data_IF_691131634777
#
_entry.id   IF_691131634777
#
_cell.length_a   1.000
_cell.length_b   1.000
_cell.length_c   1.000
_cell.angle_alpha   90.00
_cell.angle_beta   90.00
_cell.angle_gamma   90.00
#
_symmetry.space_group_name_H-M   'P 1'
#
loop_
_entity.id
_entity.type
_entity.pdbx_description
1 polymer ?
#
# COMPACT_ATOMS: atom_id res chain seq x y z
N UNK A 1 28.48 32.50 -9.78
CA UNK A 1 27.22 32.03 -9.77
C UNK A 1 26.31 31.03 -10.39
N UNK A 2 26.29 30.01 -10.69
CA UNK A 2 25.54 29.03 -11.41
C UNK A 2 25.21 27.83 -10.63
N UNK A 3 23.87 28.32 -9.87
CA UNK A 3 23.17 26.90 -8.84
C UNK A 3 21.41 27.53 -8.55
N UNK A 4 20.54 28.42 -9.97
CA UNK A 4 19.65 28.36 -9.89
C UNK A 4 18.85 27.99 -10.98
N UNK A 5 19.24 27.40 -12.29
CA UNK A 5 18.99 27.28 -13.31
C UNK A 5 18.86 25.60 -13.40
N UNK A 6 19.21 24.80 -12.91
CA UNK A 6 18.76 23.03 -13.21
C UNK A 6 17.84 22.48 -12.52
N UNK A 7 17.70 23.18 -11.34
CA UNK A 7 16.18 22.76 -10.45
C UNK A 7 14.50 23.21 -11.00
N UNK A 8 14.71 24.05 -12.00
CA UNK A 8 13.49 24.38 -12.78
C UNK A 8 13.44 23.44 -13.42
N UNK A 9 14.29 23.03 -14.57
CA UNK A 9 14.59 21.76 -15.89
C UNK A 9 13.65 20.57 -15.17
N UNK A 10 14.76 20.15 -14.18
CA UNK A 10 13.92 18.89 -13.79
C UNK A 10 12.28 18.92 -13.07
N UNK A 11 12.28 19.96 -12.79
CA UNK A 11 10.88 20.20 -12.11
C UNK A 11 9.66 19.94 -13.31
N UNK A 12 10.22 21.02 -14.49
CA UNK A 12 9.10 20.52 -15.76
C UNK A 12 9.12 19.48 -16.02
N UNK A 13 10.31 18.75 -16.38
CA UNK A 13 10.28 17.47 -16.55
C UNK A 13 9.53 16.39 -16.25
N UNK A 14 9.49 16.13 -14.79
CA UNK A 14 8.66 15.46 -13.73
C UNK A 14 7.29 16.08 -13.81
N UNK A 15 7.00 17.09 -13.92
CA UNK A 15 5.71 17.93 -14.41
C UNK A 15 4.63 17.34 -15.70
N UNK A 16 5.44 16.61 -16.82
CA UNK A 16 5.41 16.45 -18.14
C UNK A 16 5.06 15.24 -17.72
N UNK A 17 6.30 13.95 -17.12
CA UNK A 17 6.11 12.62 -16.97
C UNK A 17 5.16 12.50 -16.33
N UNK A 18 4.28 13.34 -15.13
CA UNK A 18 3.05 13.14 -14.58
C UNK A 18 1.91 13.85 -15.18
N UNK A 19 1.95 14.22 -16.05
CA UNK A 19 1.14 14.65 -17.28
C UNK A 19 0.92 13.60 -18.26
N UNK A 20 1.59 12.81 -18.64
CA UNK A 20 1.69 11.99 -19.60
C UNK A 20 0.97 10.73 -19.01
N UNK A 21 1.48 10.11 -17.92
CA UNK A 21 0.85 8.81 -17.22
C UNK A 21 -0.60 9.71 -16.74
N UNK A 22 -1.24 10.83 -16.81
CA UNK A 22 -2.48 11.22 -16.80
C UNK A 22 -3.20 11.10 -18.15
N UNK A 23 -2.53 11.08 -19.00
CA UNK A 23 -3.62 10.50 -20.14
C UNK A 23 -3.14 9.37 -20.31
N UNK A 24 -2.38 8.49 -20.38
CA UNK A 24 -2.42 7.19 -19.86
C UNK A 24 -4.00 6.79 -19.18
N UNK A 25 -3.73 7.34 -18.19
CA UNK A 25 -5.14 6.68 -16.89
C UNK A 25 -6.13 7.28 -17.84
N UNK A 26 -6.40 8.59 -18.66
CA UNK A 26 -6.99 8.79 -18.95
C UNK A 26 -7.85 7.87 -20.18
N UNK A 27 -6.70 7.28 -20.81
CA UNK A 27 -6.78 6.49 -22.21
C UNK A 27 -7.47 5.00 -21.56
N UNK A 28 -6.99 4.16 -20.15
CA UNK A 28 -7.43 3.56 -19.59
C UNK A 28 -8.84 3.42 -19.51
N UNK A 29 -9.08 4.66 -18.52
CA UNK A 29 -10.39 5.37 -18.24
C UNK A 29 -11.57 5.25 -19.57
N UNK A 30 -11.04 5.71 -20.65
CA UNK A 30 -11.69 5.70 -22.09
C UNK A 30 -11.82 4.31 -22.53
N UNK A 31 -11.03 2.91 -22.27
CA UNK A 31 -11.50 1.75 -22.18
C UNK A 31 -12.31 1.28 -21.65
N UNK A 32 -12.15 1.71 -20.03
CA UNK A 32 -13.37 1.41 -19.07
C UNK A 32 -14.76 1.65 -19.62
N UNK A 33 -14.63 2.94 -20.41
CA UNK A 33 -16.20 3.34 -20.44
C UNK A 33 -16.74 2.61 -22.28
N UNK A 34 -16.07 1.55 -22.14
CA UNK A 34 -16.93 0.60 -23.37
C UNK A 34 -18.19 0.22 -23.20
N UNK A 35 -18.89 0.84 -22.44
CA UNK A 35 -20.69 0.78 -21.97
C UNK A 35 -21.64 1.87 -22.46
N UNK A 36 -20.77 2.86 -23.52
CA UNK A 36 -21.53 3.52 -24.04
C UNK A 36 -21.33 3.42 -25.61
N UNK A 37 -23.02 3.50 -25.74
CA UNK A 37 -23.45 3.29 -27.56
C UNK A 37 -22.99 3.59 -28.32
N UNK A 38 -22.30 5.21 -28.47
CA UNK A 38 -22.03 6.35 -29.41
C UNK A 38 -20.78 5.98 -29.82
N UNK A 39 -20.12 5.46 -30.11
CA UNK A 39 -18.47 5.35 -30.36
C UNK A 39 -18.45 5.96 -31.69
N UNK A 40 -19.19 6.19 -32.52
CA UNK A 40 -19.38 6.53 -33.94
C UNK A 40 -19.12 8.03 -33.70
N UNK A 41 -19.05 8.66 -32.97
CA UNK A 41 -19.29 10.52 -32.95
C UNK A 41 -17.49 10.88 -32.40
N UNK A 42 -17.01 10.28 -31.50
CA UNK A 42 -15.84 10.62 -31.01
C UNK A 42 -14.81 10.14 -32.40
N UNK A 43 -14.69 9.11 -32.97
CA UNK A 43 -13.68 8.79 -34.16
C UNK A 43 -13.57 10.05 -35.06
N UNK A 44 -15.15 10.85 -35.35
CA UNK A 44 -14.71 11.35 -36.66
C UNK A 44 -14.38 12.98 -35.83
N UNK A 45 -13.92 13.16 -34.53
CA UNK A 45 -13.41 14.56 -33.96
C UNK A 45 -11.95 14.23 -33.55
N UNK A 46 -10.92 13.00 -33.29
CA UNK A 46 -9.80 12.69 -33.43
C UNK A 46 -9.34 12.88 -34.85
N UNK A 47 -9.88 12.47 -36.22
CA UNK A 47 -9.26 12.96 -37.38
C UNK A 47 -8.69 14.40 -38.10
N UNK A 48 -9.30 15.30 -37.21
CA UNK A 48 -8.71 16.50 -37.71
C UNK A 48 -7.86 17.58 -36.36
N UNK A 49 -7.32 17.10 -35.77
CA UNK A 49 -6.22 17.67 -34.49
C UNK A 49 -4.90 17.68 -35.06
N UNK A 50 -4.65 18.64 -35.36
CA UNK A 50 -3.21 18.97 -35.89
C UNK A 50 -2.57 20.04 -35.09
N UNK A 51 -3.34 20.50 -34.35
CA UNK A 51 -2.78 21.30 -32.84
C UNK A 51 -3.46 21.27 -31.32
N UNK A 52 -2.61 20.85 -30.80
CA UNK A 52 -3.17 20.55 -29.30
C UNK A 52 -3.72 22.13 -28.27
N UNK A 53 -3.35 22.75 -29.24
CA UNK A 53 -4.59 24.42 -28.79
C UNK A 53 -5.58 24.13 -28.57
N UNK A 54 -6.34 23.25 -30.09
CA UNK A 54 -7.49 23.38 -30.39
C UNK A 54 -8.34 22.38 -29.31
N UNK A 55 -7.91 20.90 -29.19
CA UNK A 55 -8.05 19.62 -28.71
C UNK A 55 -8.61 21.01 -27.06
N UNK A 56 -7.90 22.02 -26.43
CA UNK A 56 -8.35 22.51 -25.56
C UNK A 56 -9.59 23.26 -25.40
N UNK A 57 -9.80 24.05 -26.71
CA UNK A 57 -10.78 24.81 -26.93
C UNK A 57 -12.60 23.75 -26.82
N UNK A 58 -12.03 22.68 -27.81
CA UNK A 58 -13.35 21.97 -27.63
C UNK A 58 -13.64 20.94 -26.31
N UNK A 59 -12.86 20.93 -25.24
CA UNK A 59 -13.26 20.74 -24.32
C UNK A 59 -14.16 21.74 -23.65
N UNK A 60 -13.85 22.69 -23.34
CA UNK A 60 -14.78 23.98 -22.80
C UNK A 60 -15.87 24.11 -23.22
N UNK A 61 -15.70 23.71 -24.52
CA UNK A 61 -17.10 24.20 -25.39
C UNK A 61 -18.30 22.88 -24.79
N UNK A 62 -17.72 21.68 -24.95
CA UNK A 62 -18.59 20.79 -24.38
C UNK A 62 -19.10 20.96 -23.21
N UNK A 63 -20.19 20.90 -22.98
CA UNK A 63 -20.91 20.87 -21.56
C UNK A 63 -20.71 19.48 -21.09
N UNK A 64 -19.57 19.19 -20.21
CA UNK A 64 -19.19 18.36 -19.67
C UNK A 64 -20.18 17.99 -18.86
N UNK A 65 -21.01 17.25 -18.17
CA UNK A 65 -21.69 17.36 -16.70
C UNK A 65 -20.28 17.20 -16.12
N UNK A 66 -20.04 18.19 -14.92
CA UNK A 66 -18.92 17.98 -14.01
C UNK A 66 -19.30 16.41 -13.30
N UNK A 67 -18.44 15.82 -13.79
CA UNK A 67 -18.18 14.59 -12.79
C UNK A 67 -17.64 14.68 -11.33
N UNK A 68 -18.34 15.24 -10.64
CA UNK A 68 -18.10 15.44 -9.24
C UNK A 68 -16.90 14.09 -8.77
N UNK A 69 -15.74 13.89 -8.70
CA UNK A 69 -14.77 13.07 -8.17
C UNK A 69 -16.03 12.50 -7.56
N UNK A 70 -15.56 10.89 -7.69
CA UNK A 70 -16.60 9.69 -6.33
C UNK A 70 -15.12 9.97 -5.21
N UNK A 71 -16.41 10.81 -4.12
CA UNK A 71 -15.43 11.17 -3.01
C UNK A 71 -16.23 9.84 -2.20
N UNK A 72 -15.34 8.65 -2.54
CA UNK A 72 -15.13 7.63 -1.47
C UNK A 72 -15.59 8.07 -0.19
N UNK A 73 -16.56 8.25 0.40
CA UNK A 73 -16.46 8.24 1.90
C UNK A 73 -15.46 9.22 2.45
N UNK A 74 -14.99 9.79 3.21
CA UNK A 74 -14.02 9.90 3.83
C UNK A 74 -13.98 8.79 5.26
N UNK A 75 -15.34 8.65 5.62
CA UNK A 75 -15.28 7.72 6.73
C UNK A 75 -14.95 6.05 7.07
N UNK A 76 -14.46 5.62 4.87
CA UNK A 76 -14.34 4.60 4.73
C UNK A 76 -12.71 4.35 4.78
N UNK A 77 -12.49 5.44 5.02
CA UNK A 77 -10.59 5.60 5.31
C UNK A 77 -10.53 5.18 6.54
N UNK A 78 -11.47 6.09 7.41
CA UNK A 78 -10.55 6.26 9.16
C UNK A 78 -10.64 4.84 9.91
N UNK A 79 -9.47 4.95 10.51
CA UNK A 79 -9.65 3.54 11.17
C UNK A 79 -9.93 3.85 12.39
N UNK A 80 -11.20 2.68 12.66
CA UNK A 80 -11.90 2.95 13.70
C UNK A 80 -11.25 1.81 14.62
N UNK A 81 -10.92 1.80 15.72
CA UNK A 81 -10.40 0.73 16.63
C UNK A 81 -11.36 0.18 17.53
N UNK A 82 -12.73 0.28 17.23
CA UNK A 82 -13.96 0.11 18.56
C UNK A 82 -14.33 -0.65 17.76
N UNK A 83 -14.55 -1.10 16.36
CA UNK A 83 -15.20 -2.30 15.95
C UNK A 83 -14.87 -3.29 15.65
N UNK A 84 -13.23 -3.61 16.43
CA UNK A 84 -12.73 -4.94 16.30
C UNK A 84 -12.49 -5.58 17.59
N UNK A 85 -13.43 -6.78 17.80
CA UNK A 85 -13.31 -8.03 18.43
C UNK A 85 -13.04 -9.11 18.44
N UNK A 86 -12.04 -9.74 18.81
CA UNK A 86 -11.65 -11.31 18.56
C UNK A 86 -12.56 -11.98 19.00
N UNK A 87 -12.62 -12.97 17.73
CA UNK A 87 -14.14 -13.71 17.46
C UNK A 87 -13.50 -15.21 18.55
N UNK A 88 -14.51 -16.25 18.65
CA UNK A 88 -14.45 -17.36 19.43
C UNK A 88 -13.43 -18.09 18.21
N UNK A 89 -12.42 -18.95 18.63
CA UNK A 89 -11.63 -19.49 17.78
C UNK A 89 -10.70 -18.96 17.07
N UNK A 90 -10.52 -17.77 16.37
CA UNK A 90 -9.82 -17.24 16.10
C UNK A 90 -8.29 -16.78 16.78
N UNK A 91 -7.71 -17.00 16.09
CA UNK A 91 -5.99 -16.99 16.42
C UNK A 91 -5.34 -15.45 16.36
N UNK A 92 -5.01 -15.03 17.93
CA UNK A 92 -4.56 -13.79 18.36
C UNK A 92 -3.87 -13.03 17.46
N UNK A 93 -3.10 -14.05 16.58
CA UNK A 93 -2.07 -13.50 15.94
C UNK A 93 -2.40 -12.83 14.00
N UNK A 94 -3.52 -13.77 13.82
CA UNK A 94 -4.29 -13.93 12.56
C UNK A 94 -5.57 -12.57 13.32
N UNK A 95 -5.69 -12.26 14.08
CA UNK A 95 -6.32 -11.01 14.16
C UNK A 95 -5.60 -9.99 14.31
N UNK A 96 -4.51 -9.85 15.15
CA UNK A 96 -3.97 -8.92 14.91
C UNK A 96 -3.25 -8.56 13.02
N UNK A 97 -2.96 -9.35 12.46
CA UNK A 97 -2.76 -9.19 11.17
C UNK A 97 -3.65 -8.39 10.20
N UNK A 98 -5.02 -8.44 11.00
CA UNK A 98 -6.14 -8.53 9.92
C UNK A 98 -6.72 -6.93 10.39
N UNK A 99 -6.26 -6.33 11.72
CA UNK A 99 -6.18 -5.26 12.14
C UNK A 99 -5.12 -4.69 11.49
N UNK A 100 -3.92 -4.42 11.55
CA UNK A 100 -2.61 -4.08 10.98
C UNK A 100 -3.27 -4.34 9.46
N UNK A 101 -3.64 -4.34 8.76
CA UNK A 101 -3.78 -4.55 6.91
C UNK A 101 -5.11 -3.36 6.82
N UNK A 102 -6.08 -3.51 8.12
CA UNK A 102 -6.95 -2.15 7.75
C UNK A 102 -6.19 -0.55 8.04
N UNK A 103 -5.66 -0.92 9.19
CA UNK A 103 -4.53 0.27 9.76
C UNK A 103 -3.76 0.89 8.27
N UNK A 104 -3.32 -0.28 7.65
CA UNK A 104 -2.40 0.31 6.41
C UNK A 104 -3.34 1.09 5.46
N UNK A 105 -4.49 0.08 5.25
CA UNK A 105 -5.73 0.55 4.13
C UNK A 105 -5.84 2.14 4.65
N UNK A 106 -6.41 2.29 5.94
CA UNK A 106 -6.47 3.23 6.36
C UNK A 106 -5.86 4.58 6.28
N UNK A 107 -3.87 3.74 5.89
CA UNK A 107 -3.18 5.28 5.19
C UNK A 107 -2.76 5.14 3.95
N UNK A 108 -3.73 4.98 3.35
CA UNK A 108 -3.65 4.78 1.76
C UNK A 108 -2.83 3.50 0.88
N UNK A 109 -2.54 2.24 1.68
CA UNK A 109 -2.06 1.53 1.31
C UNK A 109 -3.34 0.02 0.44
N UNK A 110 -2.98 0.06 -0.53
CA UNK A 110 -4.45 -0.78 -1.16
C UNK A 110 -3.55 -2.16 -1.89
N UNK A 111 -2.49 -2.68 -1.86
CA UNK A 111 -1.65 -4.08 -2.22
C UNK A 111 -1.35 -4.83 -1.04
N UNK A 112 -1.75 -6.10 -0.74
CA UNK A 112 -1.01 -6.61 0.34
C UNK A 112 -0.63 -8.06 0.34
N UNK A 113 0.71 -8.20 0.74
CA UNK A 113 1.17 -9.75 0.53
C UNK A 113 1.68 -10.11 2.04
N UNK A 114 1.50 -11.22 2.09
CA UNK A 114 1.64 -11.65 3.26
C UNK A 114 2.59 -13.28 2.95
N UNK A 115 3.82 -13.50 3.37
CA UNK A 115 5.02 -14.46 3.25
C UNK A 115 5.49 -15.30 4.27
N UNK A 116 4.62 -16.59 4.33
CA UNK A 116 4.69 -17.21 5.81
C UNK A 116 5.36 -18.90 5.08
N UNK A 117 6.84 -19.12 5.99
CA UNK A 117 6.86 -20.39 5.89
C UNK A 117 5.69 -21.71 6.48
N UNK A 118 5.61 -23.01 6.43
CA UNK A 118 4.95 -23.72 7.38
C UNK A 118 5.33 -23.98 9.23
N UNK A 119 6.37 -23.39 9.46
CA UNK A 119 6.62 -22.86 10.89
C UNK A 119 5.97 -21.63 11.20
N UNK A 120 5.37 -20.92 10.20
CA UNK A 120 5.31 -19.44 10.96
C UNK A 120 6.57 -18.13 10.48
N UNK A 121 7.35 -18.53 10.16
CA UNK A 121 8.83 -17.66 9.72
C UNK A 121 8.41 -17.22 8.62
N UNK A 122 8.76 -15.73 8.59
CA UNK A 122 8.19 -14.77 7.23
C UNK A 122 8.19 -13.48 7.37
N UNK A 123 7.04 -12.82 6.40
CA UNK A 123 6.88 -11.17 6.37
C UNK A 123 5.32 -11.68 6.82
N UNK A 124 4.73 -11.00 7.83
CA UNK A 124 3.46 -10.80 8.32
C UNK A 124 2.50 -10.03 7.06
N UNK A 125 3.15 -8.84 7.00
CA UNK A 125 2.72 -7.45 5.70
C UNK A 125 4.07 -7.01 5.12
N UNK A 126 3.33 -7.39 3.68
CA UNK A 126 3.55 -6.33 3.06
C UNK A 126 2.76 -5.69 2.23
N UNK A 127 2.82 -4.23 2.50
CA UNK A 127 1.61 -3.41 2.11
C UNK A 127 2.24 -2.40 0.88
N UNK A 128 2.11 -2.20 -0.30
CA UNK A 128 2.41 -0.93 -1.00
C UNK A 128 1.00 0.22 -1.34
N UNK A 129 1.23 1.08 -1.66
CA UNK A 129 0.31 2.22 -2.11
C UNK A 129 0.79 2.30 -3.75
N UNK A 130 -0.41 1.51 -4.50
CA UNK A 130 0.15 1.32 -6.37
C UNK A 130 -0.17 2.64 -6.56
N UNK A 131 -0.52 3.67 -6.18
CA UNK A 131 -0.69 5.30 -6.94
C UNK A 131 1.15 5.97 -6.79
N UNK A 132 1.26 5.55 -5.38
CA UNK A 132 2.55 6.64 -5.25
C UNK A 132 4.36 5.70 -5.36
N UNK A 133 3.74 4.20 -5.50
CA UNK A 133 4.94 2.80 -5.02
C UNK A 133 5.41 3.17 -3.91
N UNK A 134 4.70 3.59 -2.64
CA UNK A 134 5.40 3.71 -1.41
C UNK A 134 4.81 2.11 -0.69
N UNK A 135 5.80 1.21 -0.19
CA UNK A 135 6.19 0.27 0.43
C UNK A 135 6.93 0.19 1.79
N UNK A 136 5.64 -0.81 2.84
CA UNK A 136 6.04 -1.22 3.57
C UNK A 136 6.18 -2.53 4.43
N UNK A 137 7.06 -3.04 4.89
CA UNK A 137 7.15 -4.42 5.15
C UNK A 137 7.08 -4.52 6.95
N UNK A 138 6.01 -5.28 7.02
CA UNK A 138 5.93 -4.93 9.01
C UNK A 138 5.96 -6.28 9.65
N UNK A 139 6.14 -6.03 10.89
CA UNK A 139 6.19 -7.09 11.43
C UNK A 139 5.30 -6.69 12.63
N UNK A 140 3.96 -7.75 12.77
CA UNK A 140 2.75 -7.52 13.51
C UNK A 140 3.35 -8.03 14.70
N UNK A 141 2.76 -7.66 16.35
CA UNK A 141 2.73 -7.93 17.98
C UNK A 141 1.47 -7.80 18.27
N UNK A 142 0.88 -9.08 18.74
CA UNK A 142 -0.60 -8.77 19.43
C UNK A 142 -0.57 -9.26 21.00
N UNK A 143 -1.05 -8.55 21.89
CA UNK A 143 -0.81 -9.15 22.84
C UNK A 143 -2.35 -8.54 23.78
N UNK A 144 -2.65 -9.91 25.21
CA UNK A 144 -3.30 -9.70 25.73
C UNK A 144 -3.00 -9.30 27.04
N UNK A 145 -1.69 -9.39 27.03
CA UNK A 145 -0.87 -8.93 28.26
C UNK A 145 -1.28 -7.58 29.49
N UNK A 146 -1.63 -7.69 30.06
CA UNK A 146 -2.26 -6.25 30.81
C UNK A 146 -1.22 -5.45 31.59
N UNK A 147 0.12 -6.25 31.52
CA UNK A 147 1.46 -5.27 31.70
C UNK A 147 2.40 -4.52 30.81
N UNK A 148 1.41 -4.94 29.60
CA UNK A 148 2.14 -3.95 28.60
C UNK A 148 1.25 -3.32 27.89
N UNK A 149 -0.05 -2.65 28.51
CA UNK A 149 -1.25 -2.21 29.00
C UNK A 149 -1.46 -0.81 30.36
N UNK A 150 -0.81 0.42 30.08
CA UNK A 150 -1.39 1.04 31.24
C UNK A 150 -2.22 2.40 30.96
N UNK A 151 -3.60 1.76 30.56
CA UNK A 151 -4.03 3.51 30.32
C UNK A 151 -4.16 4.40 29.61
N UNK A 152 -3.72 3.46 28.63
CA UNK A 152 -3.15 4.20 27.20
C UNK A 152 -1.76 4.54 26.52
N UNK A 153 -0.79 3.72 28.11
CA UNK A 153 0.83 3.70 27.86
C UNK A 153 0.87 2.77 27.40
N UNK A 154 1.52 2.52 26.42
CA UNK A 154 1.99 1.19 26.01
C UNK A 154 3.40 0.98 26.18
N UNK A 155 3.81 -0.51 26.73
CA UNK A 155 5.25 -1.12 26.55
C UNK A 155 5.38 -1.60 25.07
N UNK A 156 6.55 -1.68 24.72
CA UNK A 156 6.60 -2.49 23.24
C UNK A 156 6.77 -4.01 23.80
N UNK A 157 6.18 -4.69 22.33
CA UNK A 157 6.07 -6.35 22.41
C UNK A 157 7.19 -6.51 22.16
N UNK A 158 7.52 -7.74 22.64
CA UNK A 158 9.29 -8.01 22.24
C UNK A 158 9.16 -8.55 20.63
N UNK A 159 10.20 -8.15 19.92
CA UNK A 159 10.56 -9.02 18.86
C UNK A 159 11.48 -10.66 18.99
N UNK A 160 11.26 -11.25 18.39
CA UNK A 160 11.76 -12.52 18.41
C UNK A 160 13.36 -12.20 18.61
N UNK A 161 14.28 -13.28 18.82
CA UNK A 161 15.87 -12.64 18.88
C UNK A 161 16.30 -12.58 17.06
N UNK A 162 16.10 -13.14 16.38
CA UNK A 162 15.99 -13.03 15.00
C UNK A 162 16.17 -11.79 14.44
N UNK A 163 14.73 -11.27 14.83
CA UNK A 163 14.07 -10.19 14.31
C UNK A 163 14.85 -9.08 15.09
N UNK A 164 15.19 -8.91 16.19
CA UNK A 164 15.71 -8.21 17.13
C UNK A 164 17.90 -7.87 16.25
N UNK A 165 18.11 -9.20 15.78
CA UNK A 165 19.81 -9.17 15.77
C UNK A 165 19.61 -8.79 14.39
N UNK A 166 18.98 -8.66 13.64
CA UNK A 166 18.88 -9.03 12.07
C UNK A 166 18.74 -7.32 11.39
N UNK A 167 17.36 -7.09 12.41
CA UNK A 167 16.76 -6.14 12.48
C UNK A 167 15.80 -5.97 11.00
N UNK A 168 14.49 -5.05 10.95
CA UNK A 168 13.53 -5.31 10.05
C UNK A 168 14.08 -5.40 8.65
N UNK A 169 15.14 -4.49 8.03
CA UNK A 169 15.25 -4.67 6.67
C UNK A 169 16.36 -5.82 6.19
N UNK A 170 16.73 -6.25 7.07
CA UNK A 170 17.73 -7.64 6.60
C UNK A 170 16.88 -9.00 7.24
N UNK A 171 16.39 -8.82 8.34
CA UNK A 171 15.36 -9.99 8.42
C UNK A 171 14.24 -10.19 6.74
N UNK A 172 13.54 -8.60 7.02
CA UNK A 172 12.53 -8.97 5.53
C UNK A 172 12.98 -9.47 4.34
N UNK A 173 13.97 -8.75 3.98
CA UNK A 173 14.76 -9.32 2.70
C UNK A 173 15.37 -10.67 2.55
N UNK A 174 15.96 -10.95 3.61
CA UNK A 174 15.97 -12.93 3.75
C UNK A 174 14.91 -13.76 3.26
N UNK A 175 14.03 -13.41 4.45
CA UNK A 175 12.71 -13.86 4.18
C UNK A 175 11.88 -13.93 2.76
N UNK A 176 12.03 -12.95 1.90
CA UNK A 176 11.24 -12.79 0.72
C UNK A 176 12.19 -13.76 0.20
N UNK A 177 13.61 -13.21 0.06
CA UNK A 177 14.20 -14.33 -0.69
C UNK A 177 14.28 -15.52 -0.91
N UNK A 178 14.69 -15.94 0.81
CA UNK A 178 14.38 -17.56 0.65
C UNK A 178 12.76 -17.84 0.03
N UNK A 179 11.50 -17.24 0.34
CA UNK A 179 10.26 -17.48 0.00
C UNK A 179 9.95 -17.95 -1.48
N UNK A 180 10.95 -16.92 -2.30
CA UNK A 180 10.97 -16.74 -3.53
C UNK A 180 11.67 -18.19 -4.80
N UNK A 181 12.77 -18.30 -3.80
CA UNK A 181 13.43 -19.39 -4.22
C UNK A 181 12.63 -20.98 -3.43
N UNK A 182 11.58 -21.19 -2.79
CA UNK A 182 11.44 -21.95 -1.86
C UNK A 182 12.02 -22.80 -1.00
N UNK A 183 13.37 -22.18 -0.85
CA UNK A 183 14.02 -22.39 0.26
C UNK A 183 13.03 -22.59 2.30
N UNK A 184 13.86 -23.03 2.93
CA UNK A 184 13.44 -23.00 4.10
C UNK A 184 11.47 -23.26 4.66
N UNK A 185 10.93 -24.24 4.15
CA UNK A 185 9.97 -25.05 4.16
C UNK A 185 9.04 -24.00 3.62
N UNK A 186 8.69 -22.99 2.34
CA UNK A 186 8.21 -22.68 1.84
C UNK A 186 7.67 -23.41 0.55
N UNK A 187 6.41 -24.18 0.96
CA UNK A 187 5.81 -25.26 -0.31
C UNK A 187 4.65 -25.01 -0.50
N UNK A 188 3.90 -24.04 0.36
CA UNK A 188 3.01 -23.45 -0.23
C UNK A 188 1.99 -23.36 -1.96
N UNK A 189 3.63 -22.80 -2.79
CA UNK A 189 3.60 -22.01 -3.76
C UNK A 189 3.19 -20.44 -3.62
N UNK A 190 2.15 -20.71 -3.31
CA UNK A 190 1.50 -18.81 -2.70
C UNK A 190 2.46 -17.51 -2.01
N UNK A 191 3.03 -18.61 -1.30
CA UNK A 191 3.58 -17.69 -0.56
C UNK A 191 5.21 -17.20 -1.48
N UNK A 192 5.47 -17.99 -2.01
CA UNK A 192 6.34 -17.77 -2.84
C UNK A 192 6.47 -16.70 -4.19
N UNK A 193 5.10 -17.25 -4.86
CA UNK A 193 4.44 -15.75 -5.58
C UNK A 193 4.68 -14.78 -4.73
N UNK A 194 3.63 -14.89 -4.30
CA UNK A 194 3.73 -13.05 -2.90
C UNK A 194 4.95 -12.63 -2.63
N UNK A 195 6.30 -13.58 -2.31
CA UNK A 195 7.58 -13.01 -2.92
C UNK A 195 8.11 -12.59 -3.44
N UNK A 196 7.77 -13.39 -4.87
CA UNK A 196 8.45 -12.59 -5.95
C UNK A 196 8.19 -10.85 -6.05
N UNK A 197 6.68 -11.05 -5.79
CA UNK A 197 5.90 -9.88 -6.45
C UNK A 197 6.40 -8.64 -5.42
N UNK A 198 6.84 -9.04 -4.19
CA UNK A 198 6.82 -7.98 -3.01
C UNK A 198 8.68 -7.58 -3.35
N UNK A 199 9.06 -8.34 -3.98
CA UNK A 199 10.79 -7.86 -4.21
C UNK A 199 10.79 -7.65 -5.15
N UNK A 200 9.92 -7.54 -6.79
CA UNK A 200 9.67 -7.16 -7.83
C UNK A 200 9.13 -5.69 -7.54
N UNK A 201 8.31 -5.40 -6.73
CA UNK A 201 7.47 -4.28 -6.32
C UNK A 201 8.84 -2.95 -5.62
N UNK A 202 9.59 -4.44 -4.94
CA UNK A 202 10.41 -2.95 -3.95
C UNK A 202 11.36 -2.53 -4.83
N UNK A 203 11.93 -3.42 -5.83
CA UNK A 203 13.09 -2.90 -7.03
C UNK A 203 12.45 -1.56 -7.68
N UNK A 204 11.26 -2.01 -8.17
CA UNK A 204 10.54 -0.74 -8.66
C UNK A 204 10.39 0.68 -7.78
N UNK A 205 10.14 0.56 -6.72
CA UNK A 205 9.63 1.65 -5.74
C UNK A 205 10.90 2.57 -5.64
N UNK A 206 12.13 1.45 -5.51
CA UNK A 206 13.71 1.50 -5.27
C UNK A 206 13.87 2.66 -6.64
N UNK A 207 13.49 2.18 -7.75
CA UNK A 207 14.13 3.02 -9.17
C UNK A 207 12.95 4.19 -9.62
N UNK A 208 11.75 4.05 -9.10
CA UNK A 208 10.81 5.31 -8.94
C UNK A 208 11.52 6.20 -7.58
N UNK A 209 12.08 6.24 -6.90
CA UNK A 209 12.17 6.96 -5.45
C UNK A 209 11.15 7.00 -4.64
N UNK A 210 10.46 5.73 -4.71
CA UNK A 210 9.32 5.89 -3.33
C UNK A 210 10.15 5.36 -2.32
N UNK A 211 9.04 5.59 -1.00
CA UNK A 211 9.66 4.81 -0.04
C UNK A 211 9.44 3.66 0.59
N UNK A 212 10.60 2.85 0.63
CA UNK A 212 10.38 1.88 1.40
C UNK A 212 10.97 1.69 2.84
N UNK A 213 10.07 1.10 3.31
CA UNK A 213 10.38 0.72 5.04
C UNK A 213 10.03 -0.15 5.73
N UNK A 214 10.85 -0.53 6.47
CA UNK A 214 10.26 -1.60 7.86
C UNK A 214 10.27 -1.05 8.80
N UNK A 215 8.37 -1.75 9.54
CA UNK A 215 8.08 -1.25 10.45
C UNK A 215 7.46 -2.49 11.32
N UNK A 216 7.61 -2.48 12.97
CA UNK A 216 7.06 -2.99 13.52
C UNK A 216 5.79 -2.63 13.95
N UNK A 217 4.51 -3.06 14.29
CA UNK A 217 2.81 -2.33 14.63
C UNK A 217 2.53 -3.42 16.08
N UNK A 218 2.39 -3.14 17.27
CA UNK A 218 1.69 -3.35 18.23
C UNK A 218 0.49 -3.43 18.58
N UNK A 219 -0.33 -4.74 18.53
CA UNK A 219 -1.56 -4.25 18.57
C UNK A 219 -2.05 -5.06 20.19
N UNK A 220 -2.75 -4.08 21.18
CA UNK A 220 -2.92 -4.34 22.68
C UNK A 220 -4.81 -4.76 22.30
N UNK A 221 -5.05 -6.32 23.38
CA UNK A 221 -6.33 -6.37 22.92
C UNK A 221 -6.53 -6.70 24.89
N UNK A 222 -7.89 -6.12 24.87
CA UNK A 222 -8.65 -6.87 26.54
C UNK A 222 -8.48 -8.28 26.46
N UNK A 223 -8.84 -8.68 27.92
CA UNK A 223 -9.36 -10.20 28.22
C UNK A 223 -10.40 -10.57 27.18
N UNK A 224 -11.16 -9.30 27.14
CA UNK A 224 -12.61 -9.63 26.20
C UNK A 224 -12.40 -9.81 25.15
N UNK A 225 -11.29 -9.59 24.38
CA UNK A 225 -11.01 -9.67 22.72
C UNK A 225 -11.08 -8.53 22.28
N UNK A 226 -11.20 -7.27 22.66
CA UNK A 226 -11.69 -5.92 21.61
C UNK A 226 -10.60 -5.46 21.61
N UNK A 227 -10.41 -4.66 20.92
CA UNK A 227 -9.07 -4.18 20.60
C UNK A 227 -8.89 -2.74 21.39
N UNK A 228 -7.77 -2.67 22.41
CA UNK A 228 -7.75 -1.55 23.21
C UNK A 228 -7.27 0.22 22.97
N UNK A 229 -7.06 0.35 21.96
CA UNK A 229 -6.56 1.86 21.25
C UNK A 229 -6.38 1.43 19.66
N UNK A 230 -5.97 2.22 18.70
CA UNK A 230 -4.90 2.54 17.57
C UNK A 230 -3.93 1.72 18.11
N UNK A 231 -3.59 0.93 16.56
CA UNK A 231 -2.00 0.10 16.71
C UNK A 231 -1.20 1.04 16.99
N UNK A 232 0.06 0.36 17.49
CA UNK A 232 1.37 1.42 17.70
C UNK A 232 2.22 0.92 16.57
N UNK A 233 2.42 2.04 15.84
CA UNK A 233 3.97 1.80 15.08
C UNK A 233 4.68 2.39 15.59
N UNK A 234 6.24 1.47 15.14
CA UNK A 234 7.49 1.74 16.06
C UNK A 234 8.42 1.49 14.67
N UNK A 235 9.76 2.01 14.61
CA UNK A 235 11.04 1.46 13.68
C UNK A 235 10.99 0.08 14.27
N UNK A 236 11.57 -0.49 13.13
CA UNK A 236 12.32 -1.88 13.29
C UNK A 236 13.12 -1.73 13.64
#
# INVERSE_FOLDING_TARGET
MHWTAVKAADKVVVDVAKAANRVDDVLDAAKALDKLDDAADIAKAADKLDDAADATKALDKAKVPKLEPPVKNIDEFLFDYKKYRLREGEKLGDFGETIAKDYYRSLGYDEFYAVQNKSGNGVDIVARNSQTGDMVKAEVKTTQQDKLWNGGKTKEIPLSKDQRQMGGEHYTNDRLNRAAKRDDGYTDGRSSEQAKEAIRMQEEAELKGAEVKTEKIDIYVNKEGTLRGNPKVRKW
#
